data_IF_561386014629
#
_entry.id   IF_561386014629
#
_cell.length_a   1.000
_cell.length_b   1.000
_cell.length_c   1.000
_cell.angle_alpha   90.00
_cell.angle_beta   90.00
_cell.angle_gamma   90.00
#
_symmetry.space_group_name_H-M   'P 1'
#
loop_
_entity.id
_entity.type
_entity.pdbx_description
1 polymer ?
#
# COMPACT_ATOMS: atom_id res chain seq x y z
N UNK A 1 -28.22 6.73 -3.22
CA UNK A 1 -28.49 5.32 -3.15
C UNK A 1 -30.06 4.77 -3.37
N UNK A 2 -30.16 4.13 -3.90
CA UNK A 2 -32.01 3.64 -3.71
C UNK A 2 -32.42 3.03 -2.36
N UNK A 3 -33.49 3.43 -1.90
CA UNK A 3 -33.88 3.40 -0.18
C UNK A 3 -34.54 2.27 -0.78
N UNK A 4 -35.26 1.36 -1.38
CA UNK A 4 -35.95 0.13 -1.40
C UNK A 4 -34.91 -1.25 -1.63
N UNK A 5 -33.14 -0.59 -1.91
CA UNK A 5 -32.69 -2.45 -1.87
C UNK A 5 -32.08 -2.97 -1.31
N UNK A 6 -32.60 -3.96 -1.10
CA UNK A 6 -32.88 -5.25 0.17
C UNK A 6 -31.53 -5.21 0.91
N UNK A 7 -30.49 -4.91 0.20
CA UNK A 7 -29.13 -4.87 1.13
C UNK A 7 -28.54 -3.59 1.86
N UNK A 8 -29.79 -2.37 1.39
CA UNK A 8 -29.41 -1.29 2.18
C UNK A 8 -29.03 -1.29 3.62
N UNK A 9 -29.26 -2.37 4.48
CA UNK A 9 -29.19 -2.83 5.74
C UNK A 9 -27.63 -2.86 5.96
N UNK A 10 -27.09 -4.34 5.37
CA UNK A 10 -26.23 -4.31 4.73
C UNK A 10 -24.72 -3.83 4.80
N UNK A 11 -25.15 -2.88 3.58
CA UNK A 11 -24.26 -1.56 3.48
C UNK A 11 -24.18 -0.44 4.92
N UNK A 12 -25.35 -0.20 5.17
CA UNK A 12 -25.15 0.92 6.72
C UNK A 12 -24.35 -0.16 7.37
N UNK A 13 -24.51 -1.01 7.78
CA UNK A 13 -23.42 -2.15 9.25
C UNK A 13 -22.27 -2.32 8.10
N UNK A 14 -21.85 -2.31 7.02
CA UNK A 14 -20.47 -2.13 6.59
C UNK A 14 -20.11 -0.82 6.39
N UNK A 15 -20.76 0.23 5.98
CA UNK A 15 -20.20 1.52 6.13
C UNK A 15 -19.99 2.33 7.32
N UNK A 16 -20.91 1.54 8.80
CA UNK A 16 -20.78 1.89 9.94
C UNK A 16 -19.00 0.93 10.49
N UNK A 17 -19.20 -0.08 10.44
CA UNK A 17 -17.56 -0.85 10.21
C UNK A 17 -16.44 -0.26 9.68
N UNK A 18 -16.84 0.52 8.87
CA UNK A 18 -14.92 1.02 7.77
C UNK A 18 -14.98 2.02 8.59
N UNK A 19 -16.21 3.24 9.01
CA UNK A 19 -16.25 4.15 9.72
C UNK A 19 -15.54 4.19 11.33
N UNK A 20 -15.75 2.92 11.84
CA UNK A 20 -15.12 2.36 13.10
C UNK A 20 -13.88 2.00 12.61
N UNK A 21 -13.70 1.47 12.01
CA UNK A 21 -12.17 1.21 11.58
C UNK A 21 -11.29 2.62 11.52
N UNK A 22 -11.76 3.61 10.79
CA UNK A 22 -11.08 5.05 10.22
C UNK A 22 -11.14 5.64 11.60
N UNK A 23 -12.21 5.53 12.75
CA UNK A 23 -11.52 6.07 13.99
C UNK A 23 -10.76 4.87 15.06
N UNK A 24 -10.77 3.96 14.77
CA UNK A 24 -9.06 3.25 15.15
C UNK A 24 -8.29 3.98 14.66
N UNK A 25 -8.02 4.50 13.30
CA UNK A 25 -6.77 5.23 12.70
C UNK A 25 -6.61 6.62 13.17
N UNK A 26 -7.74 7.01 13.60
CA UNK A 26 -7.58 8.77 13.80
C UNK A 26 -7.72 8.81 15.29
N UNK A 27 -7.35 8.01 16.06
CA UNK A 27 -6.99 7.96 17.21
C UNK A 27 -5.70 8.33 17.69
N UNK A 28 -5.96 10.24 18.12
CA UNK A 28 -4.79 11.28 17.34
C UNK A 28 -3.81 11.16 18.21
N UNK A 29 -3.16 10.09 18.99
CA UNK A 29 -1.69 9.53 19.29
C UNK A 29 -1.66 8.55 19.25
N UNK A 30 -2.32 6.98 18.68
CA UNK A 30 -2.62 5.56 19.40
C UNK A 30 -3.19 5.82 20.81
N UNK A 31 -3.79 5.83 21.29
CA UNK A 31 -4.40 6.10 22.09
C UNK A 31 -6.13 5.90 21.94
N UNK A 32 -6.80 4.43 22.11
CA UNK A 32 -7.91 4.74 22.29
C UNK A 32 -8.73 5.19 23.46
N UNK A 33 -9.89 6.07 22.73
CA UNK A 33 -10.98 6.79 23.81
C UNK A 33 -11.96 5.97 23.77
N UNK A 34 -12.34 4.67 23.02
CA UNK A 34 -13.66 4.26 22.73
C UNK A 34 -13.31 2.56 22.84
N UNK A 35 -14.55 1.92 23.76
CA UNK A 35 -14.38 0.50 23.49
C UNK A 35 -15.09 -0.10 22.20
N UNK A 36 -14.10 -1.28 21.52
CA UNK A 36 -14.52 -1.93 20.38
C UNK A 36 -16.14 -2.35 20.55
N UNK A 37 -16.59 -2.60 21.83
CA UNK A 37 -18.18 -2.35 22.46
C UNK A 37 -19.10 -1.54 21.61
N UNK A 38 -18.66 0.07 21.30
CA UNK A 38 -19.19 0.75 21.10
C UNK A 38 -19.62 2.28 22.17
N UNK A 39 -19.27 1.38 23.23
CA UNK A 39 -19.04 2.50 24.70
C UNK A 39 -18.47 2.73 24.70
N UNK A 40 -18.10 4.12 25.87
CA UNK A 40 -16.98 5.14 26.12
C UNK A 40 -16.39 4.90 27.07
N UNK A 41 -14.99 4.59 26.79
CA UNK A 41 -14.22 4.19 28.22
C UNK A 41 -14.01 5.23 29.36
N UNK A 42 -14.53 4.60 30.65
CA UNK A 42 -14.34 5.19 31.92
C UNK A 42 -13.00 5.66 32.61
N UNK A 43 -12.42 6.70 32.43
CA UNK A 43 -11.11 6.92 32.88
C UNK A 43 -11.16 6.62 34.82
N UNK A 44 -10.60 5.93 35.32
CA UNK A 44 -10.15 5.81 36.68
C UNK A 44 -8.66 6.26 37.15
N UNK A 45 -8.36 6.62 37.77
CA UNK A 45 -7.40 6.79 38.65
C UNK A 45 -7.12 6.50 40.02
N UNK A 46 -6.52 5.65 40.07
CA UNK A 46 -6.54 4.79 41.44
C UNK A 46 -4.66 5.16 41.92
N UNK A 47 -4.97 5.55 42.94
CA UNK A 47 -2.50 5.72 43.52
C UNK A 47 -2.27 6.59 42.82
N UNK A 48 -2.59 7.52 41.98
CA UNK A 48 -2.34 8.18 40.56
C UNK A 48 -1.56 7.37 39.52
N UNK A 49 -2.41 6.34 39.34
CA UNK A 49 -2.46 5.19 38.38
C UNK A 49 -3.17 5.66 37.40
N UNK A 50 -3.55 5.37 36.30
CA UNK A 50 -4.83 5.65 35.41
C UNK A 50 -5.13 4.53 34.82
N UNK A 51 -6.44 3.98 34.84
CA UNK A 51 -7.08 2.47 34.28
C UNK A 51 -8.37 3.34 33.50
N UNK A 52 -8.13 2.49 32.20
CA UNK A 52 -9.31 2.86 31.39
C UNK A 52 -10.21 1.19 31.12
N UNK A 53 -11.82 1.19 31.92
CA UNK A 53 -12.60 0.24 32.18
C UNK A 53 -13.60 0.70 30.97
N UNK A 54 -14.14 -0.21 30.22
CA UNK A 54 -15.35 -0.02 29.16
C UNK A 54 -16.46 0.33 30.33
N UNK A 55 -17.40 0.72 30.09
CA UNK A 55 -18.34 1.20 30.87
C UNK A 55 -19.23 -0.34 31.07
N UNK A 56 -19.55 -1.62 30.18
CA UNK A 56 -20.42 -2.76 29.87
C UNK A 56 -19.59 -3.23 31.12
N UNK A 57 -20.92 -4.08 31.41
CA UNK A 57 -20.48 -5.19 32.59
C UNK A 57 -20.43 -6.58 32.31
N UNK A 58 -19.97 -6.62 30.89
CA UNK A 58 -19.58 -8.09 30.21
C UNK A 58 -17.97 -8.49 30.61
N UNK A 59 -18.43 -9.43 31.02
CA UNK A 59 -17.19 -10.80 31.56
C UNK A 59 -15.65 -10.63 31.06
N UNK A 60 -15.80 -10.10 30.02
CA UNK A 60 -14.88 -10.30 28.88
C UNK A 60 -13.73 -8.67 28.50
N UNK A 61 -14.66 -7.51 29.25
CA UNK A 61 -13.63 -6.68 29.91
C UNK A 61 -13.29 -6.47 30.85
N UNK A 62 -11.18 -6.76 30.69
CA UNK A 62 -10.43 -6.95 31.56
C UNK A 62 -9.77 -5.51 32.20
N UNK A 63 -10.15 -5.03 33.05
CA UNK A 63 -8.94 -4.15 33.43
C UNK A 63 -7.90 -4.15 33.12
N UNK A 64 -7.21 -3.39 32.02
CA UNK A 64 -5.94 -3.37 31.85
C UNK A 64 -5.41 -2.28 32.13
N UNK A 65 -4.02 -1.87 32.59
CA UNK A 65 -3.27 -0.46 33.04
C UNK A 65 -2.77 -0.29 31.94
N UNK A 66 -3.35 1.30 31.61
CA UNK A 66 -2.69 1.91 30.87
C UNK A 66 -1.35 2.03 30.29
N UNK A 67 0.05 1.77 31.23
CA UNK A 67 1.31 1.66 30.88
C UNK A 67 1.81 0.23 30.14
N UNK A 68 1.19 -0.80 30.54
CA UNK A 68 1.04 -1.97 30.12
C UNK A 68 0.73 -2.65 28.78
N UNK A 69 -0.60 -1.86 28.28
CA UNK A 69 -0.72 -1.85 26.68
C UNK A 69 -0.58 -0.66 26.20
N UNK A 70 0.10 0.02 26.46
CA UNK A 70 0.76 0.53 25.84
C UNK A 70 2.73 0.08 25.19
N UNK A 71 2.78 -0.30 26.29
CA UNK A 71 4.37 -0.95 25.84
C UNK A 71 3.97 -2.13 25.12
N UNK A 72 2.92 -2.89 25.57
CA UNK A 72 2.92 -4.07 24.41
C UNK A 72 2.73 -3.92 22.87
N UNK A 73 1.82 -2.60 22.36
CA UNK A 73 1.65 -1.55 21.15
C UNK A 73 2.75 -1.27 20.66
N UNK A 74 3.65 -0.60 21.74
CA UNK A 74 5.00 -0.27 20.98
C UNK A 74 5.95 -1.49 20.82
N UNK A 75 5.97 -1.97 21.00
CA UNK A 75 7.17 -3.46 21.01
C UNK A 75 6.51 -4.00 19.77
N UNK A 76 4.85 -4.30 19.66
CA UNK A 76 4.69 -4.93 17.99
C UNK A 76 4.60 -4.34 17.38
N UNK A 77 5.00 -2.31 16.99
CA UNK A 77 4.84 -1.51 16.21
C UNK A 77 6.23 -1.46 15.85
N UNK A 78 6.95 -1.73 16.53
CA UNK A 78 8.53 -1.53 16.67
C UNK A 78 8.87 -2.93 15.78
N UNK A 79 8.30 -4.63 15.89
CA UNK A 79 8.38 -5.15 15.06
C UNK A 79 7.95 -5.19 13.73
N UNK A 80 6.52 -4.83 13.73
CA UNK A 80 6.23 -4.22 12.77
C UNK A 80 6.76 -3.70 11.60
N UNK A 81 7.71 -2.45 11.94
CA UNK A 81 8.23 -1.40 10.98
C UNK A 81 9.39 -1.86 11.06
N UNK A 82 10.21 -2.76 11.56
CA UNK A 82 11.70 -3.68 11.21
C UNK A 82 11.35 -4.70 10.30
N UNK A 83 9.84 -5.32 10.61
CA UNK A 83 9.70 -5.97 9.15
C UNK A 83 9.16 -5.67 8.17
N UNK A 84 8.46 -4.62 8.07
CA UNK A 84 8.31 -3.78 6.77
C UNK A 84 9.81 -2.98 6.41
N UNK A 85 10.50 -2.51 6.98
CA UNK A 85 11.59 -1.87 6.82
C UNK A 85 12.51 -2.95 5.82
N UNK A 86 12.73 -3.71 6.32
CA UNK A 86 12.98 -5.02 5.63
C UNK A 86 12.53 -5.69 4.19
N UNK A 87 11.38 -5.29 4.30
CA UNK A 87 10.77 -5.85 3.03
C UNK A 87 10.91 -4.53 1.95
N UNK A 88 10.74 -3.45 2.35
CA UNK A 88 11.56 -1.94 1.63
C UNK A 88 12.65 -2.58 0.92
N UNK A 89 13.49 -2.60 1.51
CA UNK A 89 15.08 -3.32 1.49
C UNK A 89 15.02 -4.20 0.24
N UNK A 90 14.91 -5.15 0.26
CA UNK A 90 14.40 -6.52 -0.32
C UNK A 90 13.87 -6.02 -1.84
N UNK A 91 12.64 -5.31 -1.87
CA UNK A 91 11.80 -4.72 -2.86
C UNK A 91 12.32 -3.90 -3.76
N UNK A 92 12.92 -3.05 -3.24
CA UNK A 92 14.33 -1.92 -3.62
C UNK A 92 15.04 -2.79 -4.36
N UNK A 93 15.97 -3.56 -3.67
CA UNK A 93 17.14 -4.30 -4.42
C UNK A 93 16.52 -5.17 -5.76
N UNK A 94 15.18 -5.50 -5.98
CA UNK A 94 14.67 -6.51 -6.72
C UNK A 94 14.08 -5.78 -8.31
N UNK A 95 13.59 -4.57 -7.81
CA UNK A 95 13.41 -3.29 -8.34
C UNK A 95 14.77 -2.90 -8.68
N UNK A 96 15.85 -2.57 -8.70
CA UNK A 96 17.19 -2.35 -9.43
C UNK A 96 17.81 -3.28 -10.49
N UNK A 97 17.64 -4.13 -9.90
CA UNK A 97 17.49 -5.89 -10.67
C UNK A 97 16.67 -5.52 -11.67
N UNK A 98 15.55 -5.74 -11.83
CA UNK A 98 14.92 -6.05 -12.72
C UNK A 98 14.99 -4.67 -14.16
N UNK A 99 14.92 -3.25 -13.85
CA UNK A 99 15.45 -1.96 -14.10
C UNK A 99 16.29 -2.35 -14.91
N UNK A 100 17.59 -2.52 -14.72
CA UNK A 100 18.82 -3.12 -15.05
C UNK A 100 18.70 -3.87 -16.19
N UNK A 101 18.00 -5.06 -16.15
CA UNK A 101 18.06 -5.98 -16.58
C UNK A 101 16.81 -5.43 -18.14
N UNK A 102 15.54 -5.12 -17.39
CA UNK A 102 14.76 -4.12 -18.85
C UNK A 102 15.49 -3.05 -19.30
N UNK A 103 16.34 -2.19 -18.84
CA UNK A 103 17.64 -1.25 -19.69
C UNK A 103 18.50 -1.67 -20.85
N UNK A 104 18.69 -2.75 -20.43
CA UNK A 104 19.84 -3.63 -21.41
C UNK A 104 19.04 -4.13 -22.28
N UNK A 105 18.05 -4.99 -21.90
CA UNK A 105 17.34 -6.01 -23.01
C UNK A 105 16.58 -4.59 -23.94
N UNK A 106 15.90 -3.28 -23.75
CA UNK A 106 15.54 -2.67 -24.74
C UNK A 106 16.86 -1.87 -25.37
N UNK A 107 17.53 -1.67 -24.68
CA UNK A 107 19.22 -1.70 -25.31
C UNK A 107 19.66 -2.17 -26.36
N UNK A 108 19.86 -3.26 -26.24
CA UNK A 108 19.84 -4.40 -27.32
C UNK A 108 19.03 -4.32 -28.26
N UNK A 109 17.67 -4.26 -28.02
CA UNK A 109 16.85 -4.74 -29.55
C UNK A 109 16.86 -2.85 -30.17
N UNK A 110 17.08 -1.84 -29.43
CA UNK A 110 17.52 -0.71 -30.03
C UNK A 110 18.35 -0.52 -31.19
N UNK A 111 19.74 -1.36 -30.59
CA UNK A 111 21.30 -1.57 -31.35
C UNK A 111 20.40 -1.91 -32.36
N UNK A 112 19.56 -3.38 -32.53
CA UNK A 112 19.83 -4.43 -33.28
C UNK A 112 18.34 -3.45 -34.74
N UNK A 113 17.46 -2.75 -34.06
CA UNK A 113 16.92 -2.22 -34.77
C UNK A 113 17.49 -1.12 -35.54
N UNK A 114 18.69 -0.23 -34.78
CA UNK A 114 19.32 0.56 -35.89
C UNK A 114 20.26 -0.29 -36.80
N UNK A 115 20.75 -0.81 -36.45
CA UNK A 115 21.52 -1.61 -38.01
C UNK A 115 20.51 -2.21 -39.04
N UNK A 116 19.67 -3.18 -38.98
CA UNK A 116 18.30 -3.21 -39.57
C UNK A 116 18.09 -2.01 -40.78
N UNK A 117 17.82 -0.50 -39.83
CA UNK A 117 17.30 0.67 -40.14
C UNK A 117 18.80 0.92 -41.23
N UNK A 118 19.72 0.87 -40.91
CA UNK A 118 20.86 1.21 -41.85
C UNK A 118 21.24 0.56 -42.67
N UNK A 119 20.58 -0.74 -42.77
CA UNK A 119 20.50 -1.65 -43.78
C UNK A 119 19.63 -1.37 -44.89
N UNK A 120 18.14 -1.07 -44.84
CA UNK A 120 17.31 -0.79 -45.01
C UNK A 120 17.39 0.49 -45.70
N UNK A 121 17.95 1.84 -45.32
CA UNK A 121 18.15 2.93 -45.39
C UNK A 121 19.27 2.53 -46.82
N UNK A 122 20.26 1.52 -46.84
CA UNK A 122 21.19 1.59 -48.29
C UNK A 122 20.40 0.75 -49.19
N UNK A 123 19.94 -0.14 -48.64
CA UNK A 123 18.86 -0.93 -49.96
C UNK A 123 18.25 0.07 -50.85
N UNK A 124 17.45 1.34 -49.83
CA UNK A 124 16.26 2.07 -50.44
C UNK A 124 17.14 3.22 -51.31
N UNK A 125 18.80 3.53 -51.41
CA UNK A 125 19.14 4.27 -51.88
C UNK A 125 19.70 3.32 -53.07
N UNK A 126 20.43 2.26 -53.01
CA UNK A 126 20.89 1.14 -54.37
C UNK A 126 19.40 1.45 -54.98
N UNK A 127 18.42 0.53 -54.74
CA UNK A 127 17.27 0.68 -55.55
C UNK A 127 17.17 2.33 -56.29
N UNK A 128 16.73 3.73 -55.74
CA UNK A 128 16.61 4.50 -56.04
C UNK A 128 17.57 4.54 -57.22
N UNK A 129 19.05 4.55 -56.90
CA UNK A 129 19.95 4.87 -57.97
C UNK A 129 19.73 3.80 -59.15
N UNK A 130 19.03 2.75 -59.10
CA UNK A 130 19.18 1.92 -60.16
C UNK A 130 17.52 2.37 -61.15
N UNK A 131 16.88 3.06 -60.13
CA UNK A 131 15.49 3.09 -60.86
C UNK A 131 16.06 4.42 -61.57
N UNK A 132 16.94 5.27 -61.32
CA UNK A 132 17.21 6.95 -61.99
C UNK A 132 17.96 6.17 -63.40
N UNK A 133 18.56 5.07 -63.46
CA UNK A 133 19.61 4.87 -64.38
C UNK A 133 18.44 4.31 -65.30
N UNK A 134 17.61 3.59 -64.98
CA UNK A 134 16.58 2.72 -65.90
C UNK A 134 16.08 3.97 -66.71
N UNK A 135 15.39 4.85 -65.95
CA UNK A 135 14.45 6.25 -66.75
C UNK A 135 15.25 7.42 -67.11
N UNK A 136 16.46 6.79 -67.20
CA UNK A 136 17.41 8.51 -67.42
C UNK A 136 18.39 7.48 -69.47
N UNK A 137 17.94 6.40 -69.77
CA UNK A 137 18.41 5.79 -70.73
C UNK A 137 17.29 5.55 -71.34
#
# INVERSE_FOLDING_TARGET
>A
MDPNDPNVYEWKKTKDHIQMLGFWADGNYGIMTWCPCGEGLIQEVVDGTRYYTASSTSVLHVRKRWDLAIEEEVLRLRDSNEAQTTKIRQLNGELDIAKRKATREVGEEVAKLKEENAEQANQIHDLTAQQEKQYRG
#
